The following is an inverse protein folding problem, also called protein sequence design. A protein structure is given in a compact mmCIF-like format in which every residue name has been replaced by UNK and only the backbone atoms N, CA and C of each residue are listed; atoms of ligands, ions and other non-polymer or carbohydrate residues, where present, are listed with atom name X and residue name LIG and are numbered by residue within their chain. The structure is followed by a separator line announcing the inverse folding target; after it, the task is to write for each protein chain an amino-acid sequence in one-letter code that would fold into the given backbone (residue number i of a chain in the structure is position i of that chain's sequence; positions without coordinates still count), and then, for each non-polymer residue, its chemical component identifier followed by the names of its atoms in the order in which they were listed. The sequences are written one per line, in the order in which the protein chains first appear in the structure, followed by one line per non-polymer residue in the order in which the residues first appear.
data_IF_482393405098
#
_entry.id   IF_482393405098
#
_cell.length_a   1.000
_cell.length_b   1.000
_cell.length_c   1.000
_cell.angle_alpha   90.00
_cell.angle_beta   90.00
_cell.angle_gamma   90.00
#
_symmetry.space_group_name_H-M   'P 1'
#
loop_
_entity.id
_entity.type
_entity.pdbx_description
1 polymer ?
#
# COMPACT_ATOMS: atom_id res chain seq x y z
N UNK A 1 -13.57 18.32 17.63
CA UNK A 1 -12.17 17.84 17.25
C UNK A 1 -12.66 16.07 16.68
N UNK A 2 -12.55 16.47 14.64
CA UNK A 2 -12.95 15.62 14.13
C UNK A 2 -12.04 14.91 13.01
N UNK A 3 -11.56 13.80 14.12
CA UNK A 3 -10.59 12.73 13.99
C UNK A 3 -10.90 12.05 12.81
N UNK A 4 -10.76 12.55 11.34
CA UNK A 4 -10.78 12.19 9.98
C UNK A 4 -10.37 10.91 10.05
N UNK A 5 -11.24 9.81 10.43
CA UNK A 5 -10.64 8.04 10.70
C UNK A 5 -9.98 7.65 9.24
N UNK A 6 -9.38 7.59 8.57
CA UNK A 6 -8.89 7.23 7.55
C UNK A 6 -8.98 5.73 7.49
N UNK A 7 -10.04 5.82 6.71
CA UNK A 7 -10.38 4.07 6.46
C UNK A 7 -9.11 3.36 6.04
N UNK A 8 -8.98 2.48 6.76
CA UNK A 8 -7.73 1.10 7.15
C UNK A 8 -7.33 0.31 5.71
N UNK A 9 -8.87 0.58 4.81
CA UNK A 9 -8.76 0.33 3.28
C UNK A 9 -8.17 1.21 2.36
N UNK A 10 -8.03 2.46 2.43
CA UNK A 10 -7.86 4.14 2.04
C UNK A 10 -6.65 3.72 1.06
N UNK A 11 -6.39 4.28 -0.28
CA UNK A 11 -5.36 4.11 -1.11
C UNK A 11 -4.36 4.51 -0.33
N UNK A 12 -4.23 5.69 0.35
CA UNK A 12 -3.22 6.72 0.89
C UNK A 12 -2.33 5.64 2.15
N UNK A 13 -3.03 5.24 3.01
CA UNK A 13 -2.88 4.01 4.00
C UNK A 13 -1.77 3.05 3.14
N UNK A 14 -2.18 2.42 1.97
CA UNK A 14 -1.57 1.39 1.44
C UNK A 14 0.17 1.95 0.50
N UNK A 15 -0.44 3.44 0.29
CA UNK A 15 0.94 3.94 -0.21
C UNK A 15 2.36 4.14 0.96
N UNK A 16 1.47 4.60 1.95
CA UNK A 16 2.45 4.85 2.88
C UNK A 16 3.11 3.65 3.90
N UNK A 17 2.11 2.52 3.37
CA UNK A 17 2.88 1.24 4.35
C UNK A 17 4.22 0.68 2.97
N UNK A 18 3.82 0.92 1.77
CA UNK A 18 4.60 0.46 1.02
C UNK A 18 5.86 1.04 0.99
N UNK A 19 5.90 2.50 1.07
CA UNK A 19 7.01 3.27 1.43
C UNK A 19 7.69 2.73 2.88
N UNK A 20 7.05 2.56 3.63
CA UNK A 20 7.70 1.77 5.23
C UNK A 20 8.23 1.04 4.57
N UNK A 21 8.08 0.06 4.33
CA UNK A 21 8.88 -1.52 4.03
C UNK A 21 9.42 -1.51 3.41
N UNK A 22 9.44 -0.74 2.03
CA UNK A 22 10.71 -0.32 0.70
C UNK A 22 11.75 -0.02 1.87
N UNK A 23 12.05 1.29 2.63
CA UNK A 23 12.64 1.50 3.13
C UNK A 23 13.31 0.80 4.44
N UNK A 24 12.07 -0.13 5.11
CA UNK A 24 12.98 -1.44 6.11
C UNK A 24 13.49 -2.56 5.39
N UNK A 25 13.73 -2.66 4.18
CA UNK A 25 13.66 -3.62 3.15
C UNK A 25 15.23 -2.97 3.23
N UNK A 26 15.39 -2.07 3.04
CA UNK A 26 16.64 -1.31 2.44
C UNK A 26 17.57 -1.34 3.44
N UNK A 27 16.99 -1.26 4.64
CA UNK A 27 18.11 -1.19 5.81
C UNK A 27 18.37 -2.45 6.70
N UNK A 28 17.44 -4.00 6.24
CA UNK A 28 17.31 -4.76 7.05
C UNK A 28 18.48 -5.81 6.53
N UNK A 29 19.28 -6.06 7.19
CA UNK A 29 21.13 -6.83 7.29
C UNK A 29 20.62 -8.26 7.03
N UNK A 30 19.51 -9.00 7.96
CA UNK A 30 19.01 -10.29 8.06
C UNK A 30 18.35 -10.41 7.18
N UNK A 31 19.09 -11.99 6.44
CA UNK A 31 18.34 -12.48 5.25
C UNK A 31 16.75 -12.99 5.39
N UNK A 32 16.53 -13.67 6.49
CA UNK A 32 15.22 -14.23 6.80
C UNK A 32 14.33 -12.31 6.69
N UNK A 33 15.10 -11.66 7.48
CA UNK A 33 14.10 -10.39 8.20
C UNK A 33 13.72 -9.55 6.67
N UNK A 34 14.83 -9.87 5.64
CA UNK A 34 14.30 -9.40 4.44
C UNK A 34 13.41 -10.07 3.70
N UNK A 35 13.52 -11.56 3.44
CA UNK A 35 12.77 -12.49 2.99
C UNK A 35 11.07 -11.75 3.41
N UNK A 36 11.04 -11.71 4.72
CA UNK A 36 9.55 -11.43 5.31
C UNK A 36 9.43 -9.88 5.05
N UNK A 37 10.11 -8.99 4.83
CA UNK A 37 9.93 -7.80 4.57
C UNK A 37 9.55 -7.43 3.91
N UNK A 38 9.98 -8.11 2.18
CA UNK A 38 10.30 -8.06 0.57
C UNK A 38 8.35 -9.30 0.48
N UNK A 39 8.19 -9.99 1.27
CA UNK A 39 6.99 -10.68 0.77
C UNK A 39 5.46 -9.72 1.38
N UNK A 40 5.92 -9.01 2.77
CA UNK A 40 4.85 -8.27 3.15
C UNK A 40 4.82 -6.99 2.55
N UNK A 41 5.92 -6.51 1.58
CA UNK A 41 5.85 -5.65 0.54
C UNK A 41 5.29 -5.93 -0.52
N UNK A 42 5.54 -7.37 -1.25
CA UNK A 42 4.74 -7.42 -2.52
C UNK A 42 3.45 -7.46 -2.14
N UNK A 43 2.98 -7.70 -1.08
CA UNK A 43 1.12 -8.08 -1.01
C UNK A 43 0.78 -6.60 -0.62
N UNK A 44 1.22 -6.10 -0.10
CA UNK A 44 1.08 -4.33 -0.03
C UNK A 44 0.79 -3.69 -1.45
N UNK A 45 1.83 -3.83 -2.37
CA UNK A 45 2.10 -2.95 -3.44
C UNK A 45 0.96 -3.76 -4.36
N UNK A 46 1.08 -5.07 -4.34
CA UNK A 46 -0.17 -6.22 -4.89
C UNK A 46 -2.00 -5.29 -4.60
N UNK A 47 -2.03 -5.27 -3.55
CA UNK A 47 -3.08 -4.43 -2.78
C UNK A 47 -3.47 -3.25 -3.46
N UNK A 48 -2.59 -2.18 -3.00
CA UNK A 48 -2.43 -1.01 -3.43
C UNK A 48 -3.00 -1.00 -5.20
N UNK A 49 -2.14 -1.72 -5.93
CA UNK A 49 -2.54 -1.39 -7.45
C UNK A 49 -3.90 -1.94 -7.64
N UNK A 50 -4.31 -2.99 -7.15
CA UNK A 50 -5.88 -3.22 -6.79
C UNK A 50 -6.53 -2.09 -6.97
N UNK A 51 -6.56 -1.29 -5.33
CA UNK A 51 -7.37 -0.45 -5.39
C UNK A 51 -6.99 1.01 -6.30
N UNK A 52 -6.21 1.06 -6.59
CA UNK A 52 -5.92 2.69 -7.96
C UNK A 52 -6.61 1.88 -8.96
N UNK A 53 -6.26 0.32 -9.07
CA UNK A 53 -7.41 0.19 -10.39
C UNK A 53 -8.90 0.29 -10.49
N UNK A 54 -9.44 0.49 -9.63
CA UNK A 54 -10.67 0.05 -8.99
C UNK A 54 -10.99 1.70 -8.77
N UNK A 55 -10.23 2.52 -8.11
CA UNK A 55 -10.86 3.83 -8.27
C UNK A 55 -10.58 4.44 -9.78
N UNK A 56 -9.46 4.00 -10.54
CA UNK A 56 -9.69 4.83 -11.96
C UNK A 56 -11.11 4.16 -12.78
N UNK A 57 -11.62 3.04 -12.63
CA UNK A 57 -12.48 2.27 -13.24
C UNK A 57 -13.55 3.12 -12.83
N UNK A 58 -13.93 3.45 -11.15
CA UNK A 58 -14.95 4.07 -10.79
C UNK A 58 -14.50 5.64 -11.81
N UNK A 59 -13.67 6.52 -11.58
CA UNK A 59 -13.68 7.73 -12.50
C UNK A 59 -13.59 7.86 -13.61
N UNK A 60 -13.43 6.18 -14.12
CA UNK A 60 -14.54 6.36 -15.78
C UNK A 60 -15.82 6.25 -16.08
N UNK A 61 -16.24 5.70 -14.90
CA UNK A 61 -17.80 5.33 -14.80
C UNK A 61 -18.21 7.06 -14.89
N UNK A 62 -17.68 7.66 -13.94
CA UNK A 62 -18.43 8.91 -13.51
C UNK A 62 -18.74 10.25 -14.43
N UNK A 63 -17.96 9.83 -15.38
CA UNK A 63 -17.54 10.54 -17.07
C UNK A 63 -18.33 10.55 -17.87
N UNK A 64 -19.65 9.40 -17.79
CA UNK A 64 -20.71 8.61 -18.90
C UNK A 64 -21.74 9.76 -18.37
#
# INVERSE_FOLDING_TARGET
MLVKVISSCSIKAFRYRVHALEQDLWKATDPVSRANLALQLADAATTLARLEMQEAQKQQQDVL
#
